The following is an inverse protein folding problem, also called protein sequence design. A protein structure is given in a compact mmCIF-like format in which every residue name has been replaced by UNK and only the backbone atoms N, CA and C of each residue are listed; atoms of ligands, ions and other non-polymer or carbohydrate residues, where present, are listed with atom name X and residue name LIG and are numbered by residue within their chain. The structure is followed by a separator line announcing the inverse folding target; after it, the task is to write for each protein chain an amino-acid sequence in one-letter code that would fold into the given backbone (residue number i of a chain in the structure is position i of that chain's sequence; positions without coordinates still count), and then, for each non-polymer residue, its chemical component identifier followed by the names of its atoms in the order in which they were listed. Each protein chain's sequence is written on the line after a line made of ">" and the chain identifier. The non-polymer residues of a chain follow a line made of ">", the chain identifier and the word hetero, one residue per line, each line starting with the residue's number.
data_IF_535544766260
#
_entry.id   IF_535544766260
#
_cell.length_a   1.000
_cell.length_b   1.000
_cell.length_c   1.000
_cell.angle_alpha   90.00
_cell.angle_beta   90.00
_cell.angle_gamma   90.00
#
_symmetry.space_group_name_H-M   'P 1'
#
loop_
_entity.id
_entity.type
_entity.pdbx_description
1 polymer ?
#
# COMPACT_ATOMS: atom_id res chain seq x y z
N UNK A 1 -40.60 46.22 -0.70
CA UNK A 1 -40.76 44.85 -0.35
C UNK A 1 -41.95 44.19 0.54
N UNK A 2 -42.51 43.47 -0.23
CA UNK A 2 -44.36 43.51 -0.47
C UNK A 2 -44.29 42.11 0.62
N UNK A 3 -45.20 42.55 1.90
CA UNK A 3 -45.51 41.49 2.59
C UNK A 3 -46.95 40.24 1.99
N UNK A 4 -45.91 39.31 2.14
CA UNK A 4 -46.72 38.20 1.85
C UNK A 4 -47.59 37.87 2.72
N UNK A 5 -48.85 37.84 3.02
CA UNK A 5 -49.63 37.38 3.79
C UNK A 5 -49.40 36.23 4.27
N UNK A 6 -50.27 35.83 5.67
CA UNK A 6 -49.63 34.80 6.26
C UNK A 6 -51.06 33.09 5.75
N UNK A 7 -51.69 33.79 5.08
CA UNK A 7 -52.56 32.78 4.23
C UNK A 7 -51.98 32.25 3.02
N UNK A 8 -51.64 33.17 2.37
CA UNK A 8 -50.21 32.31 1.04
C UNK A 8 -48.84 31.70 1.63
N UNK A 9 -48.58 32.04 2.85
CA UNK A 9 -47.71 31.14 3.13
C UNK A 9 -47.72 29.33 3.12
N UNK A 10 -49.22 29.25 3.84
CA UNK A 10 -49.97 28.01 4.11
C UNK A 10 -49.66 27.30 2.89
N UNK A 11 -50.21 28.01 1.47
CA UNK A 11 -50.77 26.97 0.28
C UNK A 11 -49.41 27.18 -0.60
N UNK A 12 -48.20 27.56 0.00
CA UNK A 12 -46.56 27.31 -0.62
C UNK A 12 -46.71 26.11 0.36
N UNK A 13 -46.53 26.26 1.41
CA UNK A 13 -45.86 25.18 2.37
C UNK A 13 -46.88 23.53 2.22
N UNK A 14 -48.23 23.69 1.75
CA UNK A 14 -48.54 22.28 1.39
C UNK A 14 -48.08 21.98 -0.27
N UNK A 15 -47.80 22.85 -1.28
CA UNK A 15 -47.53 22.68 -2.46
C UNK A 15 -46.23 21.75 -2.38
N UNK A 16 -45.38 22.31 -1.57
CA UNK A 16 -43.77 21.49 -1.49
C UNK A 16 -44.01 20.04 -0.75
N UNK A 17 -44.76 20.23 0.57
CA UNK A 17 -44.76 18.83 0.76
C UNK A 17 -45.68 17.37 -0.03
N UNK A 18 -46.32 18.11 -0.99
CA UNK A 18 -47.20 17.19 -1.94
C UNK A 18 -46.05 16.65 -3.05
N UNK A 19 -45.21 17.62 -3.35
CA UNK A 19 -43.72 17.30 -4.11
C UNK A 19 -42.74 16.50 -3.70
N UNK A 20 -42.66 16.40 -2.45
CA UNK A 20 -41.48 15.27 -1.90
C UNK A 20 -42.28 14.23 -1.39
N UNK A 21 -43.12 13.98 -1.57
CA UNK A 21 -44.08 12.37 -1.21
C UNK A 21 -43.70 11.29 -2.23
N UNK A 22 -43.53 11.41 -3.84
CA UNK A 22 -42.92 10.60 -4.84
C UNK A 22 -41.46 10.23 -4.19
N UNK A 23 -40.64 11.64 -3.97
CA UNK A 23 -39.06 11.41 -3.91
C UNK A 23 -39.31 10.39 -2.69
N UNK A 24 -39.79 10.53 -1.57
CA UNK A 24 -39.77 9.54 -0.38
C UNK A 24 -40.10 7.80 -0.39
N UNK A 25 -41.01 8.17 -1.35
CA UNK A 25 -41.35 6.64 -1.72
C UNK A 25 -40.40 5.93 -3.00
N UNK A 26 -39.55 6.91 -3.27
CA UNK A 26 -38.47 6.54 -4.32
C UNK A 26 -37.55 5.53 -3.65
N UNK A 27 -37.02 6.44 -2.88
CA UNK A 27 -35.77 6.23 -1.30
C UNK A 27 -36.07 4.93 -0.40
N UNK A 28 -37.52 4.74 -0.58
CA UNK A 28 -37.77 3.75 0.64
C UNK A 28 -37.60 2.29 -0.49
N UNK A 29 -38.15 1.95 -1.63
CA UNK A 29 -38.30 1.10 -2.31
C UNK A 29 -36.96 0.18 -2.76
N UNK A 30 -35.80 0.75 -2.07
CA UNK A 30 -34.77 0.04 -2.68
C UNK A 30 -34.05 -0.80 -1.69
N UNK A 31 -34.73 -0.91 -0.55
CA UNK A 31 -34.01 -1.86 0.38
C UNK A 31 -34.90 -3.13 0.98
N UNK A 32 -35.16 -4.14 0.16
CA UNK A 32 -35.06 -5.66 0.73
C UNK A 32 -35.22 -6.58 -0.40
N UNK A 33 -33.94 -7.37 -0.08
CA UNK A 33 -33.57 -8.90 -0.42
C UNK A 33 -32.07 -9.36 0.22
N UNK A 34 -32.60 -9.80 1.60
CA UNK A 34 -30.98 -10.77 1.75
C UNK A 34 -31.59 -12.12 1.45
N UNK A 35 -30.71 -12.83 0.41
CA UNK A 35 -31.07 -14.35 0.23
C UNK A 35 -29.87 -14.78 0.69
N UNK A 36 -30.45 -15.96 1.79
CA UNK A 36 -29.67 -16.98 2.12
C UNK A 36 -29.58 -17.90 0.79
N UNK A 37 -28.19 -18.46 0.37
CA UNK A 37 -28.19 -19.64 -0.18
C UNK A 37 -28.04 -20.75 0.56
N UNK A 38 -28.60 -21.42 0.53
CA UNK A 38 -28.57 -23.14 1.20
C UNK A 38 -27.75 -23.47 0.23
N UNK A 39 -27.02 -24.54 -0.06
CA UNK A 39 -26.49 -25.91 -0.51
C UNK A 39 -27.10 -26.44 -1.10
N UNK A 40 -27.52 -26.90 -2.42
CA UNK A 40 -27.78 -28.24 -2.78
C UNK A 40 -27.56 -28.34 -4.60
N UNK A 41 -27.02 -29.42 -4.70
CA UNK A 41 -26.08 -30.27 -6.18
C UNK A 41 -26.69 -30.06 -7.40
N UNK A 42 -26.29 -29.62 -8.83
CA UNK A 42 -26.14 -30.50 -9.81
C UNK A 42 -27.56 -30.69 -10.25
N UNK A 43 -27.48 -29.28 -11.55
CA UNK A 43 -28.24 -30.11 -13.15
C UNK A 43 -28.18 -28.56 -13.97
N UNK A 44 -27.19 -29.38 -15.45
CA UNK A 44 -26.94 -27.95 -16.42
C UNK A 44 -28.14 -28.47 -17.15
N UNK A 45 -28.50 -27.11 -18.03
CA UNK A 45 -28.43 -26.82 -19.80
C UNK A 45 -29.60 -25.86 -19.83
N UNK A 46 -28.59 -24.27 -20.26
CA UNK A 46 -28.97 -23.84 -21.32
C UNK A 46 -30.83 -23.59 -22.31
N UNK A 47 -31.21 -22.27 -22.21
CA UNK A 47 -31.01 -21.66 -23.37
C UNK A 47 -31.38 -19.91 -22.95
N UNK A 48 -30.80 -19.42 -24.59
CA UNK A 48 -30.56 -18.26 -24.86
C UNK A 48 -31.98 -17.41 -25.18
N UNK A 49 -31.10 -15.59 -24.67
CA UNK A 49 -32.34 -14.81 -25.29
C UNK A 49 -31.28 -13.58 -25.06
N UNK A 50 -31.11 -13.05 -26.81
CA UNK A 50 -30.53 -11.43 -27.47
C UNK A 50 -30.55 -10.90 -26.77
N UNK A 51 -29.50 -9.94 -26.29
CA UNK A 51 -29.46 -8.49 -26.65
C UNK A 51 -28.67 -7.98 -27.57
N UNK A 52 -28.99 -7.30 -28.36
CA UNK A 52 -28.14 -6.73 -29.40
C UNK A 52 -27.30 -5.46 -28.76
N UNK A 53 -25.91 -5.83 -29.17
CA UNK A 53 -24.98 -4.15 -29.52
C UNK A 53 -25.09 -2.99 -28.64
N UNK A 54 -24.09 -3.91 -27.34
CA UNK A 54 -23.30 -2.22 -27.13
C UNK A 54 -21.60 -2.91 -27.32
N UNK A 55 -21.18 -2.54 -28.45
CA UNK A 55 -19.94 -2.83 -28.87
C UNK A 55 -18.94 -1.51 -27.30
N UNK A 56 -18.98 -2.85 -26.18
CA UNK A 56 -17.46 -2.56 -25.50
C UNK A 56 -16.49 -2.18 -26.41
N UNK A 57 -15.08 -1.59 -25.77
CA UNK A 57 -14.57 -1.30 -26.45
C UNK A 57 -14.17 -2.70 -26.32
N UNK A 58 -13.31 -3.53 -27.54
CA UNK A 58 -13.01 -4.96 -27.91
C UNK A 58 -11.50 -4.68 -27.17
N UNK A 59 -11.59 -5.15 -25.47
CA UNK A 59 -10.47 -5.10 -25.31
C UNK A 59 -10.04 -6.62 -25.76
N UNK A 60 -9.09 -6.75 -26.68
CA UNK A 60 -8.60 -7.83 -26.86
C UNK A 60 -8.03 -8.79 -25.97
N UNK A 61 -9.39 -10.11 -25.95
CA UNK A 61 -8.67 -10.81 -24.49
C UNK A 61 -7.62 -11.78 -25.02
N UNK A 62 -7.24 -11.72 -25.49
CA UNK A 62 -5.52 -11.81 -26.36
C UNK A 62 -4.63 -11.38 -25.91
N UNK A 63 -4.36 -10.56 -24.42
CA UNK A 63 -3.27 -9.90 -24.10
C UNK A 63 -2.50 -10.73 -24.19
N UNK A 64 -1.64 -10.92 -25.01
CA UNK A 64 0.03 -11.69 -25.09
C UNK A 64 0.40 -10.71 -23.86
N UNK A 65 0.78 -11.39 -22.81
CA UNK A 65 1.45 -10.57 -21.99
C UNK A 65 2.88 -10.77 -22.14
N UNK A 66 3.20 -9.03 -22.65
CA UNK A 66 4.58 -8.99 -22.88
C UNK A 66 5.86 -9.08 -21.83
N UNK A 67 6.35 -10.26 -21.74
CA UNK A 67 7.11 -10.69 -20.66
C UNK A 67 8.89 -9.90 -20.76
N UNK A 68 9.25 -9.79 -19.67
CA UNK A 68 10.81 -8.98 -19.82
C UNK A 68 11.36 -9.61 -19.55
N UNK A 69 12.43 -10.10 -20.75
CA UNK A 69 13.92 -11.23 -21.14
C UNK A 69 14.68 -10.65 -19.92
N UNK A 70 14.97 -9.53 -20.18
CA UNK A 70 16.46 -8.88 -19.92
C UNK A 70 15.88 -7.65 -19.80
N UNK A 71 16.74 -7.14 -19.12
CA UNK A 71 17.12 -5.61 -18.66
C UNK A 71 19.00 -5.24 -19.01
N UNK A 72 19.34 -3.60 -19.64
CA UNK A 72 20.79 -3.43 -19.80
C UNK A 72 20.11 -1.79 -19.14
N UNK A 73 20.82 -1.15 -18.13
CA UNK A 73 22.16 -2.32 -17.04
C UNK A 73 21.30 -3.15 -16.54
N UNK A 74 21.91 -4.48 -16.06
CA UNK A 74 21.41 -5.77 -15.43
C UNK A 74 21.20 -5.35 -14.24
N UNK A 75 20.12 -5.85 -13.66
CA UNK A 75 19.87 -5.36 -12.19
C UNK A 75 20.50 -5.43 -11.42
N UNK A 76 20.59 -4.30 -10.33
CA UNK A 76 21.63 -4.18 -9.14
C UNK A 76 23.50 -4.21 -9.89
N UNK A 77 23.69 -3.65 -11.28
CA UNK A 77 24.79 -3.86 -11.38
C UNK A 77 25.57 -1.71 -10.95
N UNK A 78 26.57 -2.57 -10.51
CA UNK A 78 27.48 -0.98 -10.06
C UNK A 78 28.10 -0.72 -11.42
N UNK A 79 28.70 0.57 -11.02
CA UNK A 79 29.61 1.39 -11.76
C UNK A 79 29.15 1.66 -13.33
N UNK A 80 28.28 1.68 -13.22
CA UNK A 80 27.08 1.98 -14.65
C UNK A 80 27.91 3.72 -15.58
N UNK A 81 28.21 3.98 -16.77
CA UNK A 81 29.22 4.55 -17.16
C UNK A 81 27.71 6.12 -17.57
N UNK A 82 28.18 7.61 -17.18
CA UNK A 82 27.01 8.17 -16.74
C UNK A 82 25.97 8.87 -18.12
N UNK A 83 26.31 7.92 -19.11
CA UNK A 83 25.53 8.37 -20.36
C UNK A 83 24.55 7.35 -20.87
N UNK A 84 24.68 5.86 -20.01
CA UNK A 84 24.33 4.71 -20.39
C UNK A 84 22.18 5.07 -21.24
N UNK A 85 22.40 4.66 -22.06
CA UNK A 85 20.87 4.11 -22.33
C UNK A 85 20.67 2.63 -21.28
N UNK A 86 19.21 2.67 -20.99
CA UNK A 86 18.43 1.31 -20.74
C UNK A 86 18.11 0.85 -21.95
N UNK A 87 17.77 -0.18 -21.84
CA UNK A 87 17.02 -1.29 -22.61
C UNK A 87 16.68 -2.67 -21.98
N UNK A 88 15.12 -2.59 -22.50
CA UNK A 88 14.27 -3.70 -21.75
C UNK A 88 13.85 -4.27 -22.83
N UNK A 89 14.38 -5.47 -22.92
CA UNK A 89 14.05 -6.52 -24.04
C UNK A 89 12.99 -7.43 -23.81
N UNK A 90 11.40 -7.36 -23.93
CA UNK A 90 10.10 -8.21 -23.88
C UNK A 90 10.58 -9.60 -25.23
N UNK A 91 9.59 -10.38 -24.43
CA UNK A 91 9.55 -11.65 -25.09
C UNK A 91 9.09 -11.72 -26.99
N UNK A 92 8.33 -10.33 -26.96
CA UNK A 92 7.67 -10.38 -28.35
C UNK A 92 7.87 -8.36 -28.51
N UNK A 93 7.84 -8.36 -30.06
CA UNK A 93 7.24 -6.90 -30.09
C UNK A 93 6.63 -5.87 -28.92
N UNK A 94 6.83 -4.99 -29.05
CA UNK A 94 6.19 -4.34 -27.95
C UNK A 94 5.93 -3.13 -28.58
N UNK A 95 4.39 -2.21 -27.97
CA UNK A 95 4.21 -1.08 -28.03
C UNK A 95 4.28 -0.15 -27.16
N UNK A 96 4.40 1.06 -27.65
CA UNK A 96 5.01 2.65 -26.76
C UNK A 96 4.05 3.16 -25.92
N UNK A 97 2.36 2.83 -26.10
CA UNK A 97 1.27 2.75 -26.06
C UNK A 97 0.78 2.04 -24.96
N UNK A 98 1.15 0.88 -24.41
CA UNK A 98 1.17 0.31 -23.62
C UNK A 98 1.65 0.49 -22.04
N UNK A 99 3.09 0.99 -22.31
CA UNK A 99 4.21 0.62 -21.25
C UNK A 99 4.73 1.96 -20.62
N UNK A 100 4.49 1.97 -19.74
CA UNK A 100 4.94 2.88 -18.53
C UNK A 100 6.10 3.15 -17.56
N UNK A 101 7.26 4.05 -18.11
CA UNK A 101 8.60 4.29 -17.25
C UNK A 101 8.68 5.30 -16.09
N UNK A 102 8.84 5.10 -15.26
CA UNK A 102 9.74 5.46 -13.93
C UNK A 102 10.46 5.58 -13.16
N UNK A 103 11.19 6.81 -12.83
CA UNK A 103 13.10 6.28 -12.43
C UNK A 103 12.73 6.87 -10.64
N UNK A 104 13.86 6.79 -9.95
CA UNK A 104 13.92 7.33 -8.72
C UNK A 104 15.61 7.19 -8.63
N UNK A 105 16.50 8.44 -8.71
CA UNK A 105 15.99 9.59 -8.79
C UNK A 105 15.52 9.86 -10.05
N UNK A 106 14.26 10.78 -10.15
CA UNK A 106 14.00 10.99 -11.97
C UNK A 106 14.73 11.90 -12.75
N UNK A 107 14.86 11.80 -13.94
CA UNK A 107 15.67 12.40 -14.92
C UNK A 107 14.96 12.25 -16.19
N UNK A 108 15.43 13.10 -16.95
CA UNK A 108 14.47 13.66 -18.16
C UNK A 108 15.39 12.62 -19.34
N UNK A 109 14.23 11.59 -19.86
CA UNK A 109 14.44 10.68 -20.91
C UNK A 109 13.84 10.82 -21.98
N UNK A 110 14.17 10.24 -23.05
CA UNK A 110 13.51 9.83 -24.44
C UNK A 110 13.24 8.25 -24.55
N UNK A 111 11.67 7.87 -24.58
CA UNK A 111 11.62 6.81 -24.65
C UNK A 111 11.13 6.35 -26.14
N UNK A 112 12.00 4.88 -27.08
CA UNK A 112 12.03 4.42 -28.50
C UNK A 112 11.48 3.53 -28.07
N UNK A 113 10.67 2.39 -28.88
CA UNK A 113 11.05 1.37 -29.34
C UNK A 113 11.88 0.92 -30.76
N UNK A 114 12.42 -0.34 -30.57
CA UNK A 114 12.68 -1.13 -31.88
C UNK A 114 12.68 -2.63 -32.04
N UNK A 115 11.95 -2.53 -32.40
CA UNK A 115 11.01 -4.65 -32.30
C UNK A 115 10.48 -5.15 -31.16
N UNK A 116 11.22 -5.43 -30.23
CA UNK A 116 10.90 -6.16 -28.95
C UNK A 116 12.05 -5.28 -27.95
N UNK A 117 12.54 -4.89 -27.93
CA UNK A 117 13.00 -3.37 -27.38
C UNK A 117 12.83 -2.12 -26.46
N UNK A 118 12.63 -1.99 -25.36
CA UNK A 118 12.06 -0.39 -25.27
C UNK A 118 13.59 0.53 -24.96
N UNK A 119 13.90 1.21 -25.74
CA UNK A 119 15.05 2.32 -25.42
C UNK A 119 14.54 3.57 -24.62
N UNK A 120 15.34 3.79 -23.14
CA UNK A 120 15.01 4.92 -22.40
C UNK A 120 16.31 5.09 -22.59
N UNK A 121 16.58 6.61 -23.36
CA UNK A 121 17.57 7.82 -23.38
C UNK A 121 17.42 8.77 -22.55
N UNK A 122 19.03 9.07 -21.76
CA UNK A 122 18.78 9.72 -20.86
C UNK A 122 18.88 11.14 -22.04
N UNK A 123 18.07 12.54 -21.66
CA UNK A 123 18.02 13.50 -22.48
C UNK A 123 19.26 14.25 -21.59
N UNK A 124 19.82 14.37 -20.72
CA UNK A 124 21.33 14.97 -19.93
C UNK A 124 22.05 13.86 -19.04
N UNK A 125 23.15 13.53 -18.71
CA UNK A 125 23.86 13.00 -17.95
C UNK A 125 23.42 12.67 -17.10
N UNK A 126 23.70 11.32 -16.56
CA UNK A 126 23.19 11.27 -15.50
C UNK A 126 23.94 11.58 -14.02
N UNK A 127 23.63 11.51 -12.98
CA UNK A 127 24.50 11.67 -11.53
C UNK A 127 25.52 10.86 -11.30
N UNK A 128 26.37 11.17 -10.82
CA UNK A 128 27.33 9.85 -10.29
C UNK A 128 27.24 9.58 -8.87
N UNK A 129 28.05 8.60 -8.66
CA UNK A 129 27.34 7.79 -7.85
C UNK A 129 26.14 7.25 -7.06
N UNK A 130 25.32 7.75 -8.14
CA UNK A 130 23.76 7.60 -7.43
C UNK A 130 22.79 6.15 -7.88
N UNK A 131 22.46 5.72 -7.17
CA UNK A 131 21.70 4.56 -7.44
C UNK A 131 20.06 4.88 -8.05
N UNK A 132 19.92 4.55 -9.17
CA UNK A 132 18.92 4.92 -9.98
C UNK A 132 17.82 3.22 -9.81
N UNK A 133 17.00 3.40 -9.54
CA UNK A 133 15.41 2.55 -9.16
C UNK A 133 14.62 3.00 -9.96
N UNK A 134 14.06 1.84 -11.42
CA UNK A 134 13.19 2.74 -12.22
C UNK A 134 12.40 1.17 -12.11
N UNK A 135 11.35 1.38 -12.62
CA UNK A 135 9.61 0.40 -13.05
C UNK A 135 9.71 0.81 -14.01
N UNK A 136 8.87 -0.28 -14.92
CA UNK A 136 8.23 -0.59 -15.26
C UNK A 136 6.71 -0.90 -16.01
N UNK A 137 6.24 -0.30 -15.63
CA UNK A 137 4.76 -0.83 -15.76
C UNK A 137 3.64 -1.12 -17.00
N UNK A 138 2.45 -1.49 -16.83
CA UNK A 138 1.50 -1.76 -18.01
C UNK A 138 0.53 -0.52 -17.27
N UNK A 139 0.33 0.15 -18.95
CA UNK A 139 -1.20 0.95 -18.54
C UNK A 139 -2.20 0.02 -18.02
N UNK A 140 -2.42 -1.57 -18.16
CA UNK A 140 -3.11 -1.79 -17.79
C UNK A 140 -3.06 -2.36 -16.17
N UNK A 141 -3.08 -1.69 -15.34
CA UNK A 141 -3.15 -1.83 -14.40
C UNK A 141 -3.08 -3.05 -13.37
N UNK A 142 -4.07 -3.50 -14.09
CA UNK A 142 -4.06 -5.60 -13.88
C UNK A 142 -2.61 -6.44 -13.62
N UNK A 143 -1.45 -5.49 -14.24
CA UNK A 143 -0.64 -6.33 -14.98
C UNK A 143 0.51 -6.12 -13.54
N UNK A 144 1.35 -7.29 -13.47
CA UNK A 144 2.36 -6.63 -13.14
C UNK A 144 3.59 -5.86 -13.19
N UNK A 145 3.86 -5.07 -12.61
CA UNK A 145 5.04 -4.14 -12.84
C UNK A 145 6.47 -4.64 -12.09
N UNK A 146 7.41 -4.46 -13.02
CA UNK A 146 9.02 -4.66 -12.65
C UNK A 146 9.65 -3.66 -12.22
N UNK A 147 10.39 -3.98 -11.36
CA UNK A 147 11.12 -3.20 -11.24
C UNK A 147 12.71 -3.43 -10.95
N UNK A 148 13.67 -2.32 -11.11
CA UNK A 148 15.12 -2.50 -11.58
C UNK A 148 16.12 -1.51 -10.94
N UNK A 149 17.34 -1.91 -10.23
CA UNK A 149 18.21 -1.11 -10.24
C UNK A 149 19.25 -0.79 -10.55
N UNK A 150 20.11 0.40 -10.87
CA UNK A 150 21.67 0.57 -11.13
C UNK A 150 22.33 1.66 -10.38
N UNK A 151 24.30 1.26 -10.39
CA UNK A 151 24.43 2.34 -9.36
C UNK A 151 25.19 2.94 -10.55
N UNK A 152 25.11 4.13 -11.01
CA UNK A 152 26.09 4.98 -11.66
C UNK A 152 27.67 4.73 -11.33
N UNK A 153 28.67 4.98 -12.27
CA UNK A 153 29.77 5.19 -11.86
C UNK A 153 30.54 6.89 -10.90
N UNK A 154 31.63 6.46 -10.43
CA UNK A 154 31.90 8.06 -9.33
C UNK A 154 32.25 7.76 -8.08
N UNK A 155 32.12 9.16 -7.48
CA UNK A 155 31.97 8.96 -5.71
C UNK A 155 30.52 9.08 -5.24
N UNK A 156 30.44 7.84 -5.16
CA UNK A 156 29.04 7.88 -3.85
C UNK A 156 28.67 9.32 -3.31
N UNK A 157 27.31 10.05 -3.22
CA UNK A 157 27.63 11.13 -2.88
C UNK A 157 27.14 10.25 -1.75
N UNK A 158 27.85 10.62 -0.40
CA UNK A 158 27.02 10.91 0.70
C UNK A 158 26.13 11.57 1.14
N UNK A 159 25.04 11.45 1.36
CA UNK A 159 23.55 11.58 1.68
C UNK A 159 23.91 11.86 3.08
N UNK A 160 24.22 12.98 3.75
CA UNK A 160 24.45 12.73 5.23
C UNK A 160 23.29 12.42 5.89
N UNK A 161 23.37 11.55 6.76
CA UNK A 161 22.26 10.98 7.60
C UNK A 161 21.32 12.22 8.20
N UNK A 162 20.22 12.52 7.70
CA UNK A 162 19.88 13.86 7.69
C UNK A 162 19.01 13.79 9.85
N UNK A 163 19.06 12.31 10.01
CA UNK A 163 18.89 12.39 11.68
C UNK A 163 20.56 12.82 12.19
N UNK A 164 20.48 13.53 12.96
CA UNK A 164 21.83 14.03 13.54
C UNK A 164 22.13 12.70 14.13
N UNK A 165 23.27 12.56 14.69
CA UNK A 165 24.23 12.06 15.65
C UNK A 165 23.17 11.43 16.47
N UNK A 166 22.93 10.50 17.02
CA UNK A 166 22.14 10.19 18.49
C UNK A 166 20.81 10.47 18.27
N UNK A 167 20.64 11.15 17.24
CA UNK A 167 18.80 10.72 17.20
C UNK A 167 18.00 9.66 17.52
N UNK A 168 18.04 8.60 17.00
CA UNK A 168 17.38 7.47 17.12
C UNK A 168 17.66 6.98 18.55
N UNK A 169 19.26 7.19 19.17
CA UNK A 169 19.60 6.63 20.75
C UNK A 169 18.33 7.91 21.91
N UNK A 170 18.57 9.25 21.26
CA UNK A 170 17.84 10.18 21.56
C UNK A 170 15.96 9.88 21.97
N UNK A 171 15.61 9.43 21.00
CA UNK A 171 13.93 8.93 20.46
C UNK A 171 14.01 7.53 21.15
N UNK A 172 14.70 6.60 21.44
CA UNK A 172 14.66 5.22 22.13
C UNK A 172 14.48 5.73 23.33
N UNK A 173 15.22 6.76 24.45
CA UNK A 173 15.46 7.04 25.40
C UNK A 173 14.41 7.91 25.83
N UNK A 174 13.95 9.07 24.88
CA UNK A 174 12.50 9.38 25.15
C UNK A 174 11.75 8.60 25.22
N UNK A 175 11.20 7.11 24.52
CA UNK A 175 10.28 6.35 24.16
C UNK A 175 10.41 5.27 25.50
N UNK A 176 11.40 5.05 26.18
CA UNK A 176 11.21 4.39 27.18
C UNK A 176 11.22 5.00 28.49
N UNK A 177 11.11 5.96 28.19
CA UNK A 177 11.04 6.96 29.32
C UNK A 177 9.38 7.59 29.79
N UNK A 178 9.25 7.98 28.37
CA UNK A 178 7.77 8.40 27.96
C UNK A 178 6.25 7.66 28.10
N UNK A 179 6.98 6.71 27.46
CA UNK A 179 5.57 5.90 26.63
C UNK A 179 6.53 4.50 26.39
N UNK A 180 6.26 3.64 28.11
CA UNK A 180 6.93 2.52 28.06
C UNK A 180 5.94 1.35 27.38
N UNK A 181 4.79 1.46 26.82
CA UNK A 181 4.19 0.41 26.17
C UNK A 181 4.52 0.67 24.58
N UNK A 182 4.72 1.78 23.96
CA UNK A 182 4.80 2.39 22.70
C UNK A 182 6.76 1.60 22.47
N UNK A 183 7.50 1.58 23.20
CA UNK A 183 8.87 1.10 23.74
C UNK A 183 8.88 -0.32 23.27
N UNK A 184 7.87 -1.11 24.47
CA UNK A 184 7.86 -2.33 24.50
C UNK A 184 6.63 -3.48 23.26
N UNK A 185 6.07 -2.85 22.76
CA UNK A 185 6.08 -2.74 21.39
C UNK A 185 6.98 -3.58 20.12
N UNK A 186 7.20 -2.19 19.84
CA UNK A 186 9.03 -2.16 18.98
C UNK A 186 9.89 -3.48 19.43
N UNK A 187 9.58 -4.56 20.68
CA UNK A 187 10.62 -5.57 21.42
C UNK A 187 9.32 -6.46 20.56
N UNK A 188 8.34 -6.49 20.30
CA UNK A 188 7.41 -7.20 19.87
C UNK A 188 6.82 -7.70 18.64
N UNK A 189 6.68 -9.20 18.09
CA UNK A 189 6.43 -10.13 18.43
C UNK A 189 7.72 -10.87 19.45
N UNK A 190 7.73 -11.79 20.17
CA UNK A 190 9.47 -12.05 20.81
C UNK A 190 8.89 -13.33 20.83
N UNK A 191 10.07 -14.12 20.81
CA UNK A 191 9.45 -15.73 21.20
C UNK A 191 10.71 -16.47 22.29
N UNK A 192 10.99 -17.35 22.62
CA UNK A 192 11.71 -17.70 23.17
C UNK A 192 11.47 -19.71 23.85
N UNK A 193 12.51 -20.24 24.41
CA UNK A 193 12.22 -21.18 25.15
C UNK A 193 11.27 -21.65 26.30
N UNK A 194 11.28 -20.29 27.34
CA UNK A 194 10.70 -20.21 28.49
C UNK A 194 8.90 -19.50 27.95
N UNK A 195 9.27 -18.72 27.08
CA UNK A 195 7.79 -17.57 26.93
C UNK A 195 7.49 -17.49 25.27
N UNK A 196 6.12 -16.89 24.74
CA UNK A 196 6.23 -16.16 23.92
C UNK A 196 5.93 -14.82 23.83
N UNK A 197 5.54 -13.71 23.33
CA UNK A 197 4.81 -12.55 23.71
C UNK A 197 4.56 -11.94 22.70
N UNK A 198 3.33 -11.71 22.18
CA UNK A 198 2.31 -10.35 21.20
C UNK A 198 2.18 -9.23 21.82
N UNK A 199 2.45 -8.03 21.19
CA UNK A 199 1.06 -6.54 21.33
C UNK A 199 0.38 -6.45 20.60
N UNK A 200 -0.80 -5.91 20.85
CA UNK A 200 -2.05 -5.20 20.51
C UNK A 200 -2.52 -3.91 20.39
N UNK A 201 -2.15 -3.16 19.85
CA UNK A 201 -2.84 -1.70 20.39
C UNK A 201 -4.54 -1.15 20.62
N UNK A 202 -4.86 -1.08 21.62
CA UNK A 202 -6.10 -1.09 22.08
C UNK A 202 -6.61 0.64 22.11
N UNK A 203 -7.50 0.58 21.15
CA UNK A 203 -8.14 2.08 21.09
C UNK A 203 -8.73 2.95 22.00
N UNK A 204 -9.37 2.04 22.90
CA UNK A 204 -10.04 2.54 23.44
C UNK A 204 -9.01 3.14 24.96
N UNK A 205 -8.06 2.98 25.16
CA UNK A 205 -6.98 3.14 26.43
C UNK A 205 -6.12 4.19 25.67
N UNK A 206 -5.57 3.56 24.02
CA UNK A 206 -5.07 4.05 23.13
C UNK A 206 -3.63 3.80 23.69
N UNK A 207 -3.30 2.46 24.59
CA UNK A 207 -2.06 2.07 25.10
C UNK A 207 -2.11 0.58 24.40
N UNK A 208 -0.76 -0.34 24.25
CA UNK A 208 -0.40 -1.56 23.92
C UNK A 208 -0.78 -2.37 25.00
N UNK A 209 -1.61 -3.66 24.86
CA UNK A 209 -1.45 -4.49 25.33
C UNK A 209 -0.81 -5.70 25.22
N UNK A 210 -0.27 -6.32 25.97
CA UNK A 210 0.93 -7.47 25.77
C UNK A 210 0.32 -8.82 25.98
N UNK A 211 0.25 -10.04 25.28
CA UNK A 211 -0.52 -11.14 26.02
C UNK A 211 0.97 -11.84 25.76
N UNK A 212 1.33 -12.64 27.21
CA UNK A 212 2.63 -13.32 27.40
C UNK A 212 1.87 -14.87 27.51
N UNK A 213 2.43 -15.72 26.30
CA UNK A 213 2.07 -17.12 26.26
C UNK A 213 3.04 -18.09 27.50
N UNK A 214 3.11 -18.68 28.36
CA UNK A 214 3.88 -19.48 29.14
C UNK A 214 4.09 -20.31 28.96
N UNK A 215 5.20 -20.88 28.05
CA UNK A 215 5.91 -22.24 27.53
C UNK A 215 6.38 -23.23 29.17
N UNK A 216 7.21 -22.46 29.87
CA UNK A 216 7.65 -22.81 31.38
C UNK A 216 7.24 -22.19 32.53
N UNK A 217 7.42 -22.96 33.91
CA UNK A 217 6.62 -23.08 34.95
C UNK A 217 7.75 -21.17 34.90
N UNK A 218 8.70 -20.80 34.87
CA UNK A 218 9.49 -20.10 34.96
C UNK A 218 8.94 -18.26 33.95
N UNK A 219 8.43 -18.75 33.45
CA UNK A 219 7.98 -18.01 31.93
C UNK A 219 7.63 -16.71 32.55
N UNK A 220 7.01 -16.45 33.98
CA UNK A 220 6.96 -14.72 34.26
C UNK A 220 8.05 -14.10 35.11
N UNK A 221 9.26 -15.04 35.56
CA UNK A 221 10.54 -14.60 36.01
C UNK A 221 11.16 -14.30 35.19
N UNK A 222 11.65 -15.23 34.00
CA UNK A 222 12.14 -14.99 32.55
C UNK A 222 11.31 -14.13 32.02
N UNK A 223 9.99 -13.49 31.63
CA UNK A 223 9.67 -12.40 31.14
C UNK A 223 9.91 -11.00 31.29
N UNK A 224 9.74 -10.95 33.23
CA UNK A 224 10.44 -9.80 34.31
C UNK A 224 11.45 -9.94 33.46
N UNK A 225 12.88 -10.41 33.41
CA UNK A 225 13.95 -10.59 33.41
C UNK A 225 14.53 -9.83 32.16
N UNK A 226 13.55 -10.60 30.99
CA UNK A 226 13.79 -9.77 29.72
C UNK A 226 13.27 -8.17 29.91
N UNK A 227 12.48 -7.99 30.10
CA UNK A 227 12.01 -6.19 29.91
C UNK A 227 12.71 -5.57 31.35
N UNK A 228 13.11 -6.27 32.18
CA UNK A 228 14.94 -5.76 32.59
C UNK A 228 16.12 -5.44 32.01
N UNK A 229 15.94 -6.26 31.37
CA UNK A 229 17.20 -6.91 29.97
C UNK A 229 17.18 -5.22 29.10
N UNK A 230 15.82 -4.94 28.66
CA UNK A 230 15.41 -3.94 27.76
C UNK A 230 15.44 -2.54 28.79
N UNK A 231 15.81 -2.32 30.05
CA UNK A 231 16.33 -1.21 31.02
C UNK A 231 14.63 -0.68 30.99
N UNK A 232 13.66 -1.18 31.05
CA UNK A 232 12.49 -0.81 32.15
C UNK A 232 12.77 -1.36 33.37
N UNK A 233 12.26 0.40 34.11
CA UNK A 233 12.31 0.16 35.57
C UNK A 233 11.14 -0.67 35.82
N UNK A 234 11.07 -1.39 37.24
CA UNK A 234 10.08 -1.68 37.67
C UNK A 234 8.56 -0.89 37.56
N UNK A 235 8.70 0.69 38.20
CA UNK A 235 7.78 1.39 37.91
C UNK A 235 7.22 1.41 36.50
N UNK A 236 8.14 1.32 35.52
CA UNK A 236 7.55 1.77 34.66
C UNK A 236 6.77 0.09 33.72
N UNK A 237 7.46 -0.99 34.23
CA UNK A 237 6.56 -2.28 33.84
C UNK A 237 5.38 -2.28 34.85
N UNK A 238 5.28 -1.86 35.86
CA UNK A 238 4.19 -2.02 36.36
C UNK A 238 3.15 -1.30 35.67
N UNK A 239 3.02 0.18 35.26
CA UNK A 239 2.20 0.74 33.85
C UNK A 239 1.61 -0.07 32.77
N UNK A 240 2.28 -1.20 32.71
CA UNK A 240 2.06 -2.39 31.29
C UNK A 240 1.17 -2.70 31.47
N UNK A 241 -0.06 -3.04 30.08
CA UNK A 241 -1.02 -3.88 30.26
C UNK A 241 -0.49 -5.15 29.75
N UNK A 242 -0.01 -5.92 30.84
CA UNK A 242 0.22 -7.21 30.48
C UNK A 242 -0.51 -8.24 31.10
N UNK A 243 -1.49 -9.35 29.77
CA UNK A 243 -2.17 -10.56 30.18
C UNK A 243 -1.34 -11.38 30.25
N UNK A 244 -1.47 -12.56 30.96
CA UNK A 244 -0.66 -14.08 31.15
C UNK A 244 -1.55 -15.15 30.74
#
# INVERSE_FOLDING_TARGET
>A
MTLITKKNIIIVLFGLIILLLPVIYWLNAGKNKTQTTELDNNKIIQNDSNYTDSTAPDYDTNIALYKIISVFPPDETQNIPLETSLTITFDQPVKKEVIEFSSNPAFPYEMGIKDNQLEITPKSVLEEGTKYTYIVKYKNYSLPSATYSFTTAGSLQNIPDTMPEGAAEAERLFQRENHPDVYLANFTPYDSGSFSVQSEFLSDTNLFRFTVIQKTSAAKDDFTNWLKSLQLSDQQIGTLDISY
#
